data_IF_490774155790
#
_entry.id   IF_490774155790
#
_cell.length_a   1.000
_cell.length_b   1.000
_cell.length_c   1.000
_cell.angle_alpha   90.00
_cell.angle_beta   90.00
_cell.angle_gamma   90.00
#
_symmetry.space_group_name_H-M   'P 1'
#
loop_
_entity.id
_entity.type
_entity.pdbx_description
1 polymer ?
#
# COMPACT_ATOMS: atom_id res chain seq x y z
N UNK A 1 29.11 -11.90 -18.13
CA UNK A 1 28.12 -10.45 -17.81
C UNK A 1 27.64 -10.33 -15.93
N UNK A 2 27.86 -9.36 -16.10
CA UNK A 2 27.12 -8.82 -14.34
C UNK A 2 25.50 -9.12 -14.00
N UNK A 3 25.28 -9.60 -12.97
CA UNK A 3 24.01 -9.99 -13.31
C UNK A 3 23.28 -8.43 -13.11
N UNK A 4 22.00 -8.60 -13.38
CA UNK A 4 21.23 -7.76 -13.21
C UNK A 4 20.32 -7.80 -12.24
N UNK A 5 20.77 -7.55 -10.82
CA UNK A 5 19.98 -7.62 -9.95
C UNK A 5 18.32 -6.37 -9.57
N UNK A 6 17.74 -7.09 -9.11
CA UNK A 6 16.32 -6.29 -8.34
C UNK A 6 15.98 -6.49 -7.03
N UNK A 7 15.58 -5.80 -6.15
CA UNK A 7 15.30 -6.63 -4.85
C UNK A 7 14.47 -5.56 -4.46
N UNK A 8 13.11 -6.28 -3.64
CA UNK A 8 11.95 -5.58 -3.23
C UNK A 8 11.11 -6.68 -2.01
N UNK A 9 11.29 -5.82 -0.89
CA UNK A 9 10.67 -6.60 0.08
C UNK A 9 9.12 -6.27 0.70
N UNK A 10 8.77 -7.49 1.52
CA UNK A 10 7.34 -7.07 2.45
C UNK A 10 7.52 -7.30 3.63
N UNK A 11 6.15 -7.25 4.12
CA UNK A 11 6.04 -7.52 5.50
C UNK A 11 4.62 -8.15 5.82
N UNK A 12 4.54 -9.10 7.07
CA UNK A 12 3.13 -9.22 7.68
C UNK A 12 2.46 -8.28 7.88
N UNK A 13 1.05 -8.54 8.19
CA UNK A 13 0.59 -7.78 8.92
C UNK A 13 0.49 -7.49 10.60
N UNK A 14 1.59 -8.07 11.25
CA UNK A 14 1.96 -8.83 12.36
C UNK A 14 3.08 -7.49 12.81
N UNK A 15 3.74 -7.16 11.60
CA UNK A 15 4.90 -6.56 12.08
C UNK A 15 4.30 -4.52 12.37
N UNK A 16 4.93 -4.46 13.60
CA UNK A 16 4.80 -3.02 13.86
C UNK A 16 4.10 -2.04 13.49
N UNK A 17 4.64 -1.50 11.99
CA UNK A 17 4.46 -0.51 11.47
C UNK A 17 3.12 -0.62 10.51
N UNK A 18 2.66 -2.10 10.29
CA UNK A 18 1.58 -2.67 9.54
C UNK A 18 0.57 -2.54 10.73
N UNK A 19 1.00 -3.24 11.62
CA UNK A 19 -0.04 -2.66 13.45
C UNK A 19 -0.79 -1.41 12.98
N UNK A 20 0.05 -0.39 13.17
CA UNK A 20 -0.44 0.81 13.37
C UNK A 20 -1.27 1.53 11.76
N UNK A 21 -0.93 0.89 10.68
CA UNK A 21 -1.73 1.23 9.43
C UNK A 21 -2.81 0.62 9.65
N UNK A 22 -3.21 -0.54 9.73
CA UNK A 22 -4.64 -1.54 9.98
C UNK A 22 -5.40 -0.47 11.48
N UNK A 23 -4.74 -0.15 12.35
CA UNK A 23 -5.53 0.53 13.39
C UNK A 23 -6.08 1.71 12.39
N UNK A 24 -5.20 2.56 11.94
CA UNK A 24 -5.65 4.01 11.59
C UNK A 24 -6.68 3.47 10.15
N UNK A 25 -6.28 2.48 9.59
CA UNK A 25 -7.41 2.84 8.11
C UNK A 25 -8.71 2.00 8.96
N UNK A 26 -8.66 0.99 10.29
CA UNK A 26 -9.63 0.73 10.72
C UNK A 26 -10.58 1.66 11.18
N UNK A 27 -10.14 3.17 12.04
CA UNK A 27 -10.35 4.00 12.40
C UNK A 27 -11.09 4.79 11.29
N UNK A 28 -10.56 5.04 10.04
CA UNK A 28 -11.15 5.87 8.98
C UNK A 28 -12.72 4.86 8.32
N UNK A 29 -12.22 3.56 8.33
CA UNK A 29 -12.97 3.08 7.62
C UNK A 29 -14.37 3.07 8.51
N UNK A 30 -14.60 2.64 10.61
CA UNK A 30 -15.31 3.00 11.17
C UNK A 30 -16.14 4.35 10.89
N UNK A 31 -15.59 5.53 10.50
CA UNK A 31 -15.94 6.83 10.47
C UNK A 31 -16.78 7.23 9.32
N UNK A 32 -15.87 6.17 8.32
CA UNK A 32 -16.71 6.32 6.78
C UNK A 32 -18.22 5.50 6.91
N UNK A 33 -18.20 4.86 7.62
CA UNK A 33 -19.36 3.74 7.78
C UNK A 33 -20.63 4.69 8.01
N UNK A 34 -20.44 5.79 8.92
CA UNK A 34 -21.85 6.55 9.55
C UNK A 34 -21.34 7.91 9.18
N UNK A 35 -20.35 8.47 8.70
CA UNK A 35 -20.28 9.90 8.31
C UNK A 35 -19.15 9.53 6.64
N UNK A 36 -19.58 9.42 5.50
CA UNK A 36 -19.09 9.38 4.85
C UNK A 36 -17.97 11.00 4.24
N UNK A 37 -18.52 12.18 4.81
CA UNK A 37 -17.67 12.95 5.05
C UNK A 37 -16.86 13.42 5.65
N UNK A 38 -16.21 12.21 6.57
CA UNK A 38 -15.46 13.06 7.57
C UNK A 38 -14.02 13.28 7.51
N UNK A 39 -13.29 14.45 7.96
CA UNK A 39 -12.28 14.40 7.52
C UNK A 39 -11.25 14.02 8.31
N UNK A 40 -10.23 13.03 8.46
CA UNK A 40 -9.83 12.31 8.90
C UNK A 40 -7.80 12.08 8.58
N UNK A 41 -7.40 12.71 9.43
CA UNK A 41 -5.76 12.77 9.76
C UNK A 41 -5.10 11.71 10.83
N UNK A 42 -5.23 10.32 10.76
CA UNK A 42 -4.95 9.55 11.97
C UNK A 42 -3.65 8.95 11.66
N UNK A 43 -3.05 8.89 12.93
CA UNK A 43 -1.78 7.97 12.87
C UNK A 43 -1.95 7.42 14.22
N UNK A 44 -1.27 6.14 13.99
CA UNK A 44 -0.61 4.94 15.74
C UNK A 44 0.11 4.89 15.47
N UNK A 45 0.85 4.86 17.01
CA UNK A 45 2.06 4.37 16.71
C UNK A 45 1.55 3.32 18.50
N UNK A 46 2.86 2.44 17.98
CA UNK A 46 2.56 1.16 19.21
C UNK A 46 3.77 0.89 19.59
N UNK A 47 4.15 0.49 20.62
CA UNK A 47 5.41 0.03 21.54
C UNK A 47 5.35 -1.36 22.79
N UNK A 48 6.02 -1.57 23.07
CA UNK A 48 5.63 -2.57 24.63
C UNK A 48 4.34 -2.76 25.23
N UNK A 49 3.07 -2.83 24.74
CA UNK A 49 2.14 -3.06 26.09
C UNK A 49 1.16 -2.03 25.37
N UNK A 50 1.85 -0.96 24.63
CA UNK A 50 0.77 0.36 24.66
C UNK A 50 0.89 0.56 23.10
N UNK A 51 -0.34 1.18 22.58
CA UNK A 51 -1.23 1.69 21.57
C UNK A 51 -1.26 3.32 21.85
N UNK A 52 -1.07 4.16 20.85
CA UNK A 52 -1.79 5.55 21.40
C UNK A 52 -2.38 5.85 19.08
N UNK A 53 -3.41 6.46 19.41
CA UNK A 53 -4.07 7.08 18.18
C UNK A 53 -4.00 8.40 18.24
N UNK A 54 -3.76 9.15 17.59
CA UNK A 54 -3.33 10.49 17.60
C UNK A 54 -3.19 11.38 16.13
N UNK A 55 -4.05 12.37 15.89
CA UNK A 55 -4.24 13.05 14.61
C UNK A 55 -5.49 14.05 14.89
N UNK A 56 -6.09 14.67 13.46
CA UNK A 56 -7.24 15.46 13.69
C UNK A 56 -8.11 14.35 12.73
N UNK A 57 -9.48 14.74 13.62
CA UNK A 57 -10.43 14.11 12.88
C UNK A 57 -12.05 15.06 13.03
N UNK A 58 -12.51 15.44 11.85
CA UNK A 58 -13.55 16.22 12.03
C UNK A 58 -14.66 15.15 11.26
N UNK A 59 -15.53 14.98 12.05
CA UNK A 59 -16.79 14.17 12.21
C UNK A 59 -18.02 14.03 12.72
N UNK A 60 -19.26 14.01 12.02
CA UNK A 60 -20.49 13.48 12.81
C UNK A 60 -20.92 12.13 13.13
N UNK A 61 -20.03 11.43 12.98
CA UNK A 61 -19.63 9.94 13.54
C UNK A 61 -19.18 9.29 15.00
N UNK A 62 -19.88 8.53 15.98
CA UNK A 62 -19.53 8.09 16.89
C UNK A 62 -19.28 6.88 17.04
N UNK A 63 -17.42 6.89 17.55
CA UNK A 63 -17.15 5.36 17.59
C UNK A 63 -16.54 5.32 18.51
N UNK A 64 -16.35 3.81 18.92
CA UNK A 64 -15.26 3.72 20.22
C UNK A 64 -14.09 2.86 19.59
N UNK A 65 -12.99 3.90 19.31
CA UNK A 65 -12.03 3.58 19.39
C UNK A 65 -11.17 2.84 19.50
N UNK A 66 -11.07 2.77 21.24
CA UNK A 66 -10.26 1.58 22.33
C UNK A 66 -11.22 0.09 21.75
N UNK A 67 -12.38 -0.24 21.02
CA UNK A 67 -12.41 -1.64 20.82
C UNK A 67 -12.21 -1.73 19.33
N UNK A 68 -12.12 -0.56 18.59
CA UNK A 68 -11.39 -0.80 17.28
C UNK A 68 -10.41 -1.27 17.26
N UNK A 69 -9.40 -0.82 17.98
CA UNK A 69 -7.47 -0.95 17.89
C UNK A 69 -7.61 -2.63 18.46
N UNK A 70 -8.60 -2.78 19.53
CA UNK A 70 -8.06 -3.85 20.59
C UNK A 70 -8.43 -5.10 19.83
N UNK A 71 -9.91 -4.84 18.46
CA UNK A 71 -10.34 -5.99 17.64
C UNK A 71 -9.35 -6.07 16.84
N UNK A 72 -8.98 -5.04 15.88
CA UNK A 72 -7.62 -4.70 14.99
C UNK A 72 -6.29 -5.88 15.30
N UNK A 73 -5.83 -5.21 16.42
CA UNK A 73 -4.64 -6.01 16.91
C UNK A 73 -4.89 -7.59 17.40
N UNK A 74 -6.40 -8.03 18.04
CA UNK A 74 -6.71 -9.41 18.25
C UNK A 74 -7.13 -10.55 16.96
N UNK A 75 -7.45 -9.26 15.28
CA UNK A 75 -7.67 -10.12 14.53
C UNK A 75 -6.25 -10.01 14.42
N UNK A 76 -5.41 -9.68 14.31
CA UNK A 76 -3.90 -9.40 13.21
C UNK A 76 -3.50 -11.16 14.39
N UNK A 77 -3.78 -11.57 14.97
CA UNK A 77 -3.52 -12.84 15.91
C UNK A 77 -2.46 -12.14 17.33
N UNK A 78 -2.51 -11.12 17.58
CA UNK A 78 -2.13 -10.32 19.14
C UNK A 78 -3.11 -10.58 20.20
N UNK A 79 -3.07 -12.17 20.71
CA UNK A 79 -4.16 -12.13 21.77
C UNK A 79 -4.07 -12.67 22.89
N UNK A 80 -2.64 -12.67 23.20
CA UNK A 80 -2.20 -13.34 24.39
C UNK A 80 -0.48 -12.16 24.72
N UNK A 81 -0.14 -12.46 25.51
CA UNK A 81 1.03 -12.29 26.23
C UNK A 81 2.05 -12.87 25.53
N UNK A 82 1.87 -14.67 25.85
CA UNK A 82 2.39 -15.37 25.29
C UNK A 82 3.37 -15.20 23.83
N UNK A 83 2.27 -13.94 22.91
CA UNK A 83 3.41 -13.63 21.76
C UNK A 83 3.60 -12.88 21.87
N UNK A 84 4.24 -12.08 23.19
CA UNK A 84 4.58 -10.61 23.46
C UNK A 84 4.25 -9.32 22.91
N UNK A 85 3.05 -9.91 22.56
CA UNK A 85 1.97 -8.36 22.77
C UNK A 85 0.30 -8.45 22.95
N UNK A 86 -0.37 -8.40 23.64
CA UNK A 86 -2.30 -8.65 23.75
C UNK A 86 -3.06 -7.70 23.30
N UNK A 87 -3.62 -7.48 22.95
CA UNK A 87 -4.65 -6.52 22.56
C UNK A 87 -5.64 -6.24 23.59
N UNK A 88 -6.14 -6.95 24.11
CA UNK A 88 -7.25 -7.29 25.44
C UNK A 88 -6.59 -6.73 26.22
N UNK A 89 -4.90 -6.68 26.49
CA UNK A 89 -4.88 -6.15 28.03
C UNK A 89 -3.48 -4.64 27.96
N UNK A 90 -3.27 -4.23 26.69
CA UNK A 90 -2.29 -3.40 26.28
C UNK A 90 -3.12 -1.90 26.45
N UNK A 91 -2.38 -1.01 27.05
CA UNK A 91 -3.02 0.40 27.20
C UNK A 91 -3.64 0.93 25.62
N UNK A 92 -4.49 1.60 25.83
CA UNK A 92 -4.75 2.17 24.68
C UNK A 92 -5.05 3.66 25.15
N UNK A 93 -4.08 4.79 24.28
CA UNK A 93 -4.54 6.28 24.35
C UNK A 93 -4.96 6.24 23.24
N UNK A 94 -5.25 7.84 23.58
CA UNK A 94 -6.25 8.43 22.57
C UNK A 94 -5.83 10.01 22.55
N UNK A 95 -5.28 10.78 21.32
CA UNK A 95 -4.94 12.15 21.50
C UNK A 95 -5.40 12.88 19.87
N UNK A 96 -6.83 12.78 19.94
CA UNK A 96 -7.84 13.23 18.58
C UNK A 96 -8.28 14.55 18.76
N UNK A 97 -7.48 15.72 18.27
CA UNK A 97 -7.94 17.04 17.84
C UNK A 97 -9.17 17.15 16.31
N UNK A 98 -9.99 18.71 16.69
CA UNK A 98 -10.03 18.94 15.37
C UNK A 98 -9.89 19.47 14.49
N UNK A 99 -9.58 18.80 13.42
CA UNK A 99 -8.82 20.05 12.05
C UNK A 99 -8.80 21.29 12.52
N UNK A 100 -7.54 22.35 12.34
CA UNK A 100 -7.38 23.49 12.05
C UNK A 100 -8.51 24.37 10.74
N UNK A 101 -9.17 25.31 11.60
CA UNK A 101 -10.61 26.08 10.67
C UNK A 101 -9.49 26.59 9.65
N UNK A 102 -8.48 27.17 9.51
CA UNK A 102 -7.50 28.24 8.26
C UNK A 102 -7.41 26.52 7.67
N UNK A 103 -6.97 25.55 7.50
CA UNK A 103 -6.84 24.63 6.89
C UNK A 103 -7.97 24.39 6.07
N UNK A 104 -9.25 24.23 6.70
CA UNK A 104 -10.66 24.24 6.15
C UNK A 104 -11.27 25.30 5.20
N UNK A 105 -10.61 26.61 5.47
CA UNK A 105 -10.95 27.52 4.26
C UNK A 105 -10.34 27.38 3.25
N UNK A 106 -9.29 26.84 3.15
CA UNK A 106 -8.14 27.08 2.04
C UNK A 106 -8.78 25.85 1.21
N UNK A 107 -8.89 24.72 1.41
CA UNK A 107 -9.66 22.94 0.97
C UNK A 107 -10.86 23.24 0.07
N UNK A 108 -11.93 24.19 1.13
CA UNK A 108 -13.59 23.44 1.27
C UNK A 108 -13.85 24.27 -0.39
N UNK A 109 -13.23 25.38 -0.98
CA UNK A 109 -13.34 26.10 -1.94
C UNK A 109 -12.30 26.20 -2.85
N UNK A 110 -11.69 25.87 -4.12
CA UNK A 110 -10.50 25.88 -4.86
C UNK A 110 -10.30 27.29 -5.18
N UNK A 111 -9.26 27.65 -5.49
CA UNK A 111 -8.94 29.26 -6.12
C UNK A 111 -9.37 29.39 -7.05
N UNK A 112 -9.19 28.45 -7.96
CA UNK A 112 -9.90 28.42 -9.74
C UNK A 112 -11.22 28.78 -9.50
N UNK A 113 -12.36 27.95 -8.55
CA UNK A 113 -13.09 28.43 -8.34
C UNK A 113 -13.48 29.66 -7.48
N UNK A 114 -13.09 30.02 -6.64
CA UNK A 114 -13.14 31.71 -6.14
C UNK A 114 -12.66 32.51 -7.48
N UNK A 115 -11.70 32.67 -8.30
CA UNK A 115 -12.06 33.33 -9.63
C UNK A 115 -12.73 33.08 -10.63
N UNK A 116 -13.84 31.74 -10.83
CA UNK A 116 -15.31 31.78 -11.32
C UNK A 116 -14.93 30.81 -12.85
N UNK A 117 -13.36 30.38 -12.65
CA UNK A 117 -12.84 29.90 -13.54
C UNK A 117 -13.78 28.08 -13.80
N UNK A 118 -13.72 27.40 -12.49
CA UNK A 118 -14.86 26.40 -12.55
C UNK A 118 -15.76 26.24 -11.56
N UNK A 119 -16.87 25.45 -11.30
CA UNK A 119 -17.39 24.96 -10.48
C UNK A 119 -17.48 25.91 -9.06
N UNK A 120 -18.20 26.08 -8.28
CA UNK A 120 -17.96 26.66 -6.90
C UNK A 120 -18.15 25.61 -6.37
N UNK A 121 -18.90 24.30 -6.48
CA UNK A 121 -18.54 23.18 -5.17
C UNK A 121 -17.01 22.19 -5.79
N UNK A 122 -16.20 23.09 -6.25
CA UNK A 122 -15.01 22.43 -6.26
C UNK A 122 -13.50 22.65 -5.09
N UNK A 123 -13.46 21.51 -4.83
CA UNK A 123 -12.58 21.78 -3.43
C UNK A 123 -11.20 21.69 -4.02
N UNK A 124 -10.02 23.40 -3.59
CA UNK A 124 -8.73 22.86 -3.56
C UNK A 124 -8.51 21.43 -3.16
N UNK A 125 -6.73 21.40 -3.36
CA UNK A 125 -5.94 20.06 -2.87
C UNK A 125 -5.54 20.23 -1.58
N UNK A 126 -6.04 19.55 -0.31
CA UNK A 126 -5.68 19.38 1.09
C UNK A 126 -4.68 19.83 1.34
N UNK A 127 -3.06 19.61 0.49
CA UNK A 127 -2.09 19.66 0.94
C UNK A 127 -1.01 20.08 -0.80
N UNK A 128 0.07 20.79 -0.55
CA UNK A 128 1.34 20.46 -2.00
C UNK A 128 1.08 19.23 -1.46
N UNK A 129 1.98 18.61 -2.89
CA UNK A 129 3.09 17.33 -2.97
C UNK A 129 2.88 16.68 -4.27
N UNK A 130 3.58 15.35 -4.56
CA UNK A 130 3.82 14.95 -5.74
C UNK A 130 3.58 13.53 -5.30
N UNK A 131 2.62 12.96 -6.12
CA UNK A 131 2.31 11.19 -5.92
C UNK A 131 2.73 10.75 -7.46
N UNK A 132 3.05 9.52 -7.17
CA UNK A 132 3.70 8.77 -8.13
C UNK A 132 2.76 7.45 -8.55
N UNK A 133 2.24 7.52 -9.66
CA UNK A 133 1.43 6.27 -10.07
C UNK A 133 2.56 5.27 -10.85
N UNK A 134 2.81 3.72 -11.07
CA UNK A 134 3.36 2.90 -11.81
C UNK A 134 2.71 1.54 -12.32
N UNK A 135 2.84 0.99 -13.80
CA UNK A 135 2.52 -0.30 -13.99
C UNK A 135 3.40 -0.86 -14.81
N UNK A 136 3.68 -2.05 -15.09
CA UNK A 136 4.78 -2.51 -16.06
C UNK A 136 3.60 -4.49 -16.21
N UNK A 137 4.31 -4.68 -17.47
CA UNK A 137 3.72 -5.77 -17.88
C UNK A 137 4.20 -6.98 -17.62
N UNK A 138 5.37 -7.09 -16.31
CA UNK A 138 5.73 -7.78 -15.84
C UNK A 138 4.57 -9.32 -14.92
N UNK A 139 3.47 -8.54 -14.80
CA UNK A 139 2.93 -9.62 -13.54
C UNK A 139 1.21 -9.47 -14.52
N UNK A 140 0.45 -10.55 -14.18
CA UNK A 140 -0.94 -10.04 -14.61
C UNK A 140 -1.49 -9.16 -14.26
N UNK A 141 -1.02 -8.44 -12.61
CA UNK A 141 -1.48 -7.46 -11.48
C UNK A 141 -0.76 -5.92 -12.32
N UNK A 142 -0.61 -6.37 -13.59
CA UNK A 142 0.65 -5.22 -13.77
C UNK A 142 1.37 -4.46 -12.37
N UNK A 143 2.26 -5.77 -11.89
CA UNK A 143 3.30 -5.05 -10.85
C UNK A 143 4.73 -5.45 -10.99
N UNK A 144 5.75 -4.87 -10.63
CA UNK A 144 6.79 -5.25 -10.70
C UNK A 144 6.69 -6.74 -10.51
N UNK A 145 7.74 -8.03 -10.93
CA UNK A 145 7.59 -9.19 -10.34
C UNK A 145 8.14 -9.84 -8.46
N UNK A 146 9.14 -8.39 -8.63
CA UNK A 146 10.26 -8.90 -7.22
C UNK A 146 8.70 -8.09 -6.15
N UNK A 147 8.10 -7.13 -6.37
CA UNK A 147 7.66 -6.72 -5.27
C UNK A 147 5.94 -7.41 -4.94
N UNK A 148 5.44 -7.74 -6.13
CA UNK A 148 4.37 -9.17 -6.46
C UNK A 148 5.06 -10.12 -5.43
N UNK A 149 5.69 -10.36 -5.75
CA UNK A 149 6.29 -12.11 -5.14
C UNK A 149 6.45 -11.95 -3.68
N UNK A 150 7.17 -10.32 -3.73
CA UNK A 150 7.25 -10.46 -1.71
C UNK A 150 6.16 -10.11 -1.23
N UNK A 151 5.21 -9.97 -1.93
CA UNK A 151 3.84 -9.64 -1.12
C UNK A 151 2.85 -10.68 -0.53
N UNK A 152 3.12 -11.53 -1.68
CA UNK A 152 2.57 -13.17 -2.07
C UNK A 152 2.94 -14.01 -1.05
N UNK A 153 4.16 -13.59 -0.64
CA UNK A 153 4.96 -14.95 0.32
C UNK A 153 4.73 -14.43 1.72
N UNK A 154 5.14 -12.69 2.27
CA UNK A 154 4.12 -12.58 3.00
C UNK A 154 2.88 -12.70 3.61
N UNK A 155 1.75 -12.78 2.08
CA UNK A 155 0.25 -13.33 2.33
C UNK A 155 0.43 -14.83 2.78
N UNK A 156 1.01 -15.14 2.18
CA UNK A 156 0.97 -16.68 2.54
C UNK A 156 1.56 -16.97 3.65
N UNK A 157 2.37 -16.54 4.36
CA UNK A 157 3.01 -16.63 5.60
C UNK A 157 1.98 -16.61 6.45
N UNK A 158 1.28 -15.24 6.40
CA UNK A 158 0.25 -15.16 7.53
C UNK A 158 -1.05 -16.12 7.35
N UNK A 159 -1.46 -16.63 6.14
CA UNK A 159 -2.53 -17.71 5.64
C UNK A 159 -2.06 -18.84 6.19
N UNK A 160 -0.76 -19.17 6.49
CA UNK A 160 -0.58 -21.08 7.14
C UNK A 160 -0.56 -20.92 8.43
N UNK A 161 0.15 -19.36 8.87
CA UNK A 161 -0.34 -19.09 10.43
C UNK A 161 -2.01 -19.00 10.77
N UNK A 162 -2.78 -18.58 9.97
CA UNK A 162 -4.09 -18.60 10.74
C UNK A 162 -4.89 -19.75 10.24
N UNK A 163 -4.80 -20.23 9.27
CA UNK A 163 -5.46 -21.58 9.12
C UNK A 163 -4.94 -22.49 9.86
N UNK A 164 -3.63 -22.82 10.54
CA UNK A 164 -3.26 -23.69 11.88
C UNK A 164 -2.36 -24.68 10.57
N UNK A 165 -2.01 -24.39 9.39
CA UNK A 165 -1.05 -25.20 8.88
C UNK A 165 0.48 -25.08 9.58
N UNK A 166 0.71 -24.19 10.07
CA UNK A 166 1.97 -24.30 10.59
C UNK A 166 1.70 -22.99 12.06
N UNK A 167 0.84 -23.46 13.12
CA UNK A 167 0.50 -23.33 14.03
C UNK A 167 1.54 -22.85 15.44
N UNK A 168 2.51 -22.62 15.28
CA UNK A 168 3.44 -22.17 16.05
C UNK A 168 4.20 -21.06 15.73
N UNK A 169 4.37 -20.57 14.48
CA UNK A 169 4.16 -18.69 13.49
C UNK A 169 3.57 -17.72 14.45
N UNK A 170 4.17 -16.65 14.70
CA UNK A 170 3.61 -15.69 15.10
C UNK A 170 2.97 -14.90 14.64
N UNK A 171 2.57 -13.81 14.60
CA UNK A 171 1.94 -12.64 13.31
C UNK A 171 3.23 -11.78 12.73
N UNK A 172 4.73 -11.59 13.89
CA UNK A 172 5.39 -10.55 12.68
C UNK A 172 6.39 -11.58 11.55
N UNK A 173 6.21 -10.43 10.72
CA UNK A 173 7.58 -11.36 9.53
C UNK A 173 7.90 -10.77 8.35
N UNK A 174 8.78 -10.92 7.84
CA UNK A 174 9.31 -10.04 6.85
C UNK A 174 9.55 -10.83 5.79
N UNK A 175 9.23 -10.86 4.46
CA UNK A 175 9.81 -11.24 3.50
C UNK A 175 10.78 -10.14 1.92
N UNK A 176 11.80 -10.99 1.44
CA UNK A 176 12.63 -10.07 0.78
C UNK A 176 12.50 -10.77 -0.62
N UNK A 177 12.78 -10.13 -2.02
CA UNK A 177 12.84 -11.42 -2.75
C UNK A 177 14.06 -10.70 -4.05
N UNK A 178 14.49 -11.31 -4.26
CA UNK A 178 15.95 -10.83 -5.67
C UNK A 178 16.13 -11.49 -6.44
N UNK A 179 15.39 -10.43 -7.59
CA UNK A 179 14.88 -10.75 -9.34
C UNK A 179 16.33 -10.46 -10.26
N UNK A 180 16.94 -11.87 -10.93
CA UNK A 180 17.48 -11.70 -12.17
C UNK A 180 17.24 -11.41 -13.41
N UNK A 181 17.11 -9.80 -13.90
CA UNK A 181 16.83 -9.32 -15.01
C UNK A 181 17.54 -9.75 -16.20
N UNK A 182 16.94 -10.21 -17.53
CA UNK A 182 17.75 -10.07 -19.01
C UNK A 182 18.23 -8.45 -19.32
N UNK A 183 18.53 -8.28 -20.59
CA UNK A 183 18.80 -7.55 -21.18
C UNK A 183 17.66 -6.85 -21.58
N UNK A 184 16.27 -6.77 -21.34
CA UNK A 184 15.29 -6.64 -21.90
C UNK A 184 14.57 -6.37 -20.85
N UNK A 185 15.17 -6.62 -19.54
CA UNK A 185 14.18 -6.36 -18.22
C UNK A 185 13.29 -7.30 -17.74
N UNK A 186 13.10 -8.10 -18.38
CA UNK A 186 12.36 -9.28 -18.07
C UNK A 186 12.91 -10.20 -16.67
N UNK A 187 12.26 -10.41 -15.69
CA UNK A 187 12.13 -11.20 -14.87
C UNK A 187 12.65 -13.20 -15.35
N UNK A 188 14.13 -12.85 -15.01
CA UNK A 188 14.36 -14.36 -15.57
C UNK A 188 14.26 -15.49 -14.83
N UNK A 189 14.88 -15.18 -13.29
CA UNK A 189 15.02 -15.94 -12.12
C UNK A 189 15.19 -15.43 -10.92
N UNK A 190 15.12 -16.06 -9.88
CA UNK A 190 14.95 -15.75 -8.22
C UNK A 190 16.42 -16.00 -8.11
N UNK A 191 17.79 -14.87 -7.52
CA UNK A 191 18.99 -14.86 -7.10
C UNK A 191 18.76 -15.08 -5.55
N UNK A 192 17.87 -14.43 -5.03
CA UNK A 192 17.42 -14.67 -3.60
C UNK A 192 16.35 -15.02 -2.88
N UNK A 193 16.00 -15.44 -1.71
CA UNK A 193 14.67 -15.60 -1.11
C UNK A 193 14.84 -15.60 0.40
N UNK A 194 14.39 -14.59 0.91
CA UNK A 194 14.43 -14.31 2.24
C UNK A 194 13.28 -14.12 2.98
N UNK A 195 13.03 -15.48 4.18
CA UNK A 195 11.70 -14.86 4.46
C UNK A 195 12.15 -15.14 6.42
N UNK A 196 12.08 -14.11 6.67
CA UNK A 196 11.83 -13.89 8.66
C UNK A 196 10.21 -14.36 9.24
N UNK A 197 9.99 -14.88 10.39
CA UNK A 197 9.25 -15.14 10.90
C UNK A 197 9.22 -15.51 12.77
N UNK A 198 8.55 -14.99 13.12
CA UNK A 198 8.35 -14.92 14.64
C UNK A 198 7.98 -16.39 14.50
N UNK A 199 8.14 -17.09 15.51
CA UNK A 199 7.79 -18.12 16.26
C UNK A 199 7.62 -18.62 17.59
N UNK A 200 7.35 -19.26 18.15
CA UNK A 200 7.05 -20.08 19.45
C UNK A 200 8.07 -20.80 19.84
N UNK A 201 9.06 -20.65 21.09
CA UNK A 201 9.64 -21.04 21.63
C UNK A 201 10.12 -22.10 21.50
N UNK A 202 9.71 -23.10 21.34
CA UNK A 202 9.42 -25.19 21.07
C UNK A 202 10.23 -25.69 20.05
N UNK A 203 9.27 -24.91 18.68
CA UNK A 203 9.96 -25.16 17.42
C UNK A 203 11.40 -25.06 16.97
N UNK A 204 12.16 -26.23 16.18
CA UNK A 204 13.26 -26.07 16.22
C UNK A 204 13.22 -25.25 14.98
N UNK A 205 14.70 -25.08 14.07
CA UNK A 205 14.91 -23.97 13.53
C UNK A 205 14.79 -24.92 11.91
N UNK A 206 15.27 -26.25 12.18
CA UNK A 206 15.22 -26.97 11.14
C UNK A 206 13.95 -27.16 10.77
N UNK A 207 12.85 -27.72 11.55
CA UNK A 207 11.35 -27.49 10.99
C UNK A 207 10.65 -26.27 10.90
N UNK A 208 11.28 -25.02 11.58
CA UNK A 208 11.09 -23.89 10.26
C UNK A 208 11.29 -23.76 9.22
N UNK A 209 12.96 -23.81 8.75
CA UNK A 209 13.24 -24.11 7.28
C UNK A 209 12.52 -24.80 6.54
N UNK A 210 12.09 -26.46 7.30
CA UNK A 210 11.49 -27.03 6.03
C UNK A 210 9.86 -26.63 5.95
N UNK A 211 9.32 -26.30 6.83
CA UNK A 211 7.70 -26.14 6.86
C UNK A 211 8.12 -24.68 5.76
N UNK A 212 8.70 -23.68 6.53
CA UNK A 212 8.82 -22.40 5.64
C UNK A 212 8.53 -22.49 4.12
N UNK A 213 9.74 -23.62 3.32
CA UNK A 213 10.37 -23.73 2.75
C UNK A 213 8.98 -24.45 1.48
N UNK A 214 8.51 -25.31 2.16
CA UNK A 214 7.60 -26.20 1.76
C UNK A 214 6.33 -25.51 1.50
N UNK A 215 5.52 -24.51 2.65
CA UNK A 215 4.02 -24.33 2.93
C UNK A 215 4.10 -22.86 1.80
N UNK A 216 5.60 -22.05 2.08
CA UNK A 216 5.43 -20.75 1.90
C UNK A 216 6.17 -20.31 0.44
N UNK A 217 7.20 -20.88 0.11
CA UNK A 217 8.47 -20.52 -0.81
C UNK A 217 7.45 -21.80 -2.01
N UNK A 218 7.30 -22.54 -1.57
CA UNK A 218 7.32 -24.11 -2.88
C UNK A 218 5.86 -23.95 -3.17
N UNK A 219 5.12 -22.98 -2.33
CA UNK A 219 3.37 -22.93 -2.38
C UNK A 219 3.19 -21.92 -3.59
N UNK A 220 4.21 -20.80 -3.75
CA UNK A 220 3.76 -19.50 -4.34
C UNK A 220 4.84 -19.35 -5.77
N UNK A 221 6.04 -19.60 -5.58
CA UNK A 221 7.28 -19.14 -6.55
C UNK A 221 6.69 -20.63 -7.41
N UNK A 222 7.17 -20.04 -8.47
CA UNK A 222 7.54 -20.88 -9.63
C UNK A 222 8.31 -21.35 -9.95
N UNK A 223 8.26 -23.11 -9.63
CA UNK A 223 9.67 -23.58 -10.17
C UNK A 223 10.79 -23.27 -10.76
N UNK A 224 10.19 -22.84 -11.95
CA UNK A 224 11.01 -22.14 -13.56
C UNK A 224 11.68 -21.32 -12.78
N UNK A 225 11.10 -20.50 -11.84
CA UNK A 225 12.26 -19.66 -11.39
C UNK A 225 13.49 -19.75 -10.58
N UNK A 226 13.52 -21.01 -9.87
CA UNK A 226 14.06 -21.28 -9.04
C UNK A 226 15.11 -22.01 -9.54
N UNK A 227 16.56 -21.94 -9.25
CA UNK A 227 17.91 -22.87 -9.71
C UNK A 227 18.99 -23.12 -8.48
N UNK A 228 19.77 -24.04 -9.46
CA UNK A 228 20.56 -24.84 -8.18
C UNK A 228 21.49 -22.89 -7.19
N UNK A 229 21.50 -22.04 -7.96
CA UNK A 229 22.12 -21.22 -7.71
C UNK A 229 21.09 -20.12 -6.99
N UNK A 230 19.90 -20.10 -6.59
CA UNK A 230 19.13 -19.57 -5.64
C UNK A 230 19.38 -19.67 -4.47
N UNK A 231 19.61 -18.64 -3.65
CA UNK A 231 19.81 -18.72 -2.40
C UNK A 231 18.49 -18.68 -1.64
N UNK A 232 18.16 -19.57 -0.64
CA UNK A 232 16.98 -19.29 0.26
C UNK A 232 17.45 -18.89 1.79
N UNK A 233 16.88 -18.18 2.42
CA UNK A 233 17.19 -18.07 3.76
C UNK A 233 15.97 -17.67 4.30
N UNK A 234 16.05 -18.47 5.62
CA UNK A 234 14.65 -18.78 6.23
C UNK A 234 15.15 -18.57 7.94
N UNK A 235 15.21 -17.56 8.39
CA UNK A 235 15.21 -17.03 10.02
C UNK A 235 16.95 -17.00 10.02
N UNK A 236 17.24 -16.33 9.10
CA UNK A 236 18.65 -16.53 8.76
C UNK A 236 19.85 -16.02 10.48
N UNK A 237 18.82 -15.41 11.21
CA UNK A 237 19.67 -15.32 12.40
C UNK A 237 19.01 -15.91 13.79
N UNK A 238 18.64 -16.98 13.39
CA UNK A 238 18.08 -18.18 13.67
C UNK A 238 16.83 -17.90 14.98
N UNK A 239 16.85 -17.73 16.47
CA UNK A 239 15.69 -17.19 17.32
C UNK A 239 14.82 -15.68 17.37
N UNK A 240 13.91 -16.14 16.84
CA UNK A 240 13.20 -15.09 16.30
C UNK A 240 11.70 -15.18 17.51
N UNK A 241 11.28 -15.13 18.34
CA UNK A 241 10.53 -15.37 19.36
C UNK A 241 9.74 -13.85 19.82
N UNK A 242 10.98 -13.39 19.75
CA UNK A 242 10.34 -11.53 20.73
C UNK A 242 10.55 -10.88 19.43
N UNK A 243 8.75 -10.50 18.93
CA UNK A 243 8.84 -9.93 18.01
C UNK A 243 7.40 -9.27 18.54
N UNK A 244 6.77 -8.35 16.60
CA UNK A 244 5.59 -7.56 17.10
C UNK A 244 5.85 -5.76 17.84
N UNK A 245 5.30 -5.22 18.72
CA UNK A 245 5.56 -4.70 19.21
C UNK A 245 6.63 -4.45 20.57
N UNK A 246 6.73 -5.68 20.81
CA UNK A 246 7.57 -6.16 22.07
C UNK A 246 9.21 -6.56 21.49
N UNK A 247 9.11 -6.58 20.08
CA UNK A 247 10.38 -6.00 19.59
C UNK A 247 10.97 -4.93 19.13
N UNK A 248 10.04 -4.04 18.31
CA UNK A 248 10.38 -2.86 17.52
C UNK A 248 8.64 -2.00 17.85
N UNK A 249 9.37 -0.70 18.06
CA UNK A 249 8.22 0.17 18.51
C UNK A 249 7.46 0.35 16.20
N UNK A 250 6.39 0.52 16.10
CA UNK A 250 5.41 0.71 15.06
C UNK A 250 4.95 2.08 14.86
N UNK A 251 5.03 2.56 13.82
CA UNK A 251 4.24 4.10 13.41
C UNK A 251 3.75 3.85 12.21
N UNK A 252 2.11 4.35 11.73
CA UNK A 252 1.79 4.57 10.84
C UNK A 252 2.36 5.50 9.56
N UNK A 253 2.53 4.84 8.22
CA UNK A 253 3.17 5.48 7.13
C UNK A 253 4.87 5.36 7.20
N UNK A 254 5.45 4.07 7.95
CA UNK A 254 6.61 4.22 7.95
C UNK A 254 7.28 2.59 6.78
N UNK A 255 6.00 2.10 6.16
CA UNK A 255 6.01 1.06 5.28
C UNK A 255 5.49 1.50 3.56
N UNK A 256 5.85 2.57 3.43
CA UNK A 256 5.17 3.28 2.07
C UNK A 256 5.63 2.91 1.44
N UNK A 257 7.50 2.28 1.06
CA UNK A 257 7.89 1.53 -0.41
C UNK A 257 6.97 -0.09 -0.45
N UNK A 258 6.55 -0.69 0.87
CA UNK A 258 6.04 -2.03 0.82
C UNK A 258 4.84 -1.50 0.57
N UNK A 259 3.90 -0.74 0.75
CA UNK A 259 2.82 -0.45 0.35
C UNK A 259 2.81 -0.23 -1.13
N UNK A 260 3.36 0.60 -1.92
CA UNK A 260 3.54 1.03 -3.63
C UNK A 260 4.43 -0.31 -3.87
N UNK A 261 5.68 0.18 -5.00
CA UNK A 261 5.93 -0.61 -5.91
C UNK A 261 7.23 -1.44 -5.35
N UNK A 262 7.68 -1.60 -3.83
CA UNK A 262 8.60 -2.09 -3.66
C UNK A 262 10.15 -1.37 -4.20
N UNK A 263 10.29 -0.49 -4.51
CA UNK A 263 11.30 0.32 -5.01
C UNK A 263 11.34 0.55 -6.57
N UNK A 264 10.75 -0.41 -7.34
CA UNK A 264 10.66 0.32 -8.45
C UNK A 264 10.09 0.98 -9.29
N UNK A 265 9.06 1.92 -8.33
CA UNK A 265 9.39 3.13 -8.99
C UNK A 265 9.42 4.52 -7.72
N UNK A 266 9.34 5.72 -8.95
CA UNK A 266 9.25 6.96 -7.54
C UNK A 266 8.26 6.88 -6.45
N UNK A 267 8.56 7.20 -5.21
CA UNK A 267 7.93 7.51 -4.19
C UNK A 267 8.10 9.32 -3.82
N UNK A 268 6.97 10.02 -3.39
CA UNK A 268 6.30 11.28 -3.33
C UNK A 268 6.81 11.46 -2.06
N UNK A 269 6.44 10.45 -1.29
CA UNK A 269 7.11 10.78 0.59
C UNK A 269 5.74 10.24 1.25
N UNK A 270 4.53 10.89 0.60
CA UNK A 270 3.23 10.85 1.51
C UNK A 270 2.50 9.35 1.82
N UNK A 271 2.15 9.36 3.12
CA UNK A 271 1.78 7.56 3.25
C UNK A 271 0.25 7.65 3.16
N UNK A 272 -0.51 6.69 3.06
CA UNK A 272 -1.83 6.52 2.75
C UNK A 272 -2.43 6.29 4.33
N UNK A 273 -1.91 5.05 4.92
CA UNK A 273 -3.08 5.00 6.12
C UNK A 273 -3.46 6.02 6.95
N UNK A 274 -4.88 5.86 7.55
CA UNK A 274 -5.36 7.02 8.25
C UNK A 274 -5.66 8.54 7.54
N UNK A 275 -5.37 8.08 6.46
CA UNK A 275 -5.71 9.56 5.63
C UNK A 275 -7.04 9.18 4.76
N UNK A 276 -7.88 10.23 5.11
CA UNK A 276 -9.43 10.14 4.32
C UNK A 276 -9.20 10.92 2.56
N UNK A 277 -9.85 10.47 1.46
CA UNK A 277 -9.96 10.51 0.43
C UNK A 277 -9.69 12.48 0.04
N UNK A 278 -10.01 12.93 1.05
CA UNK A 278 -9.75 14.13 0.05
C UNK A 278 -8.21 14.62 0.46
N UNK A 279 -7.21 13.65 1.08
CA UNK A 279 -6.21 13.96 1.11
C UNK A 279 -5.38 13.40 0.00
N UNK A 280 -4.51 14.49 -0.73
CA UNK A 280 -4.06 14.02 -2.35
C UNK A 280 -3.13 12.78 -2.07
N UNK A 281 -1.94 13.03 -1.43
CA UNK A 281 -1.24 11.75 -0.77
C UNK A 281 -1.82 10.59 -1.02
N UNK A 282 -3.04 10.08 -0.91
CA UNK A 282 -3.79 8.80 -0.48
C UNK A 282 -4.21 9.08 -2.75
N UNK A 283 -5.05 10.15 -2.52
CA UNK A 283 -6.36 10.05 -3.45
C UNK A 283 -5.44 9.70 -4.69
N UNK A 284 -4.55 10.91 -4.82
CA UNK A 284 -3.76 11.04 -6.07
C UNK A 284 -2.95 9.80 -6.64
N UNK A 285 -2.56 9.33 -5.25
CA UNK A 285 -1.33 7.97 -6.15
C UNK A 285 -2.18 7.08 -6.23
N UNK A 286 -3.52 6.72 -5.84
CA UNK A 286 -4.51 6.03 -6.60
C UNK A 286 -5.18 6.51 -7.63
N UNK A 287 -5.27 7.50 -8.54
CA UNK A 287 -5.20 8.26 -9.16
C UNK A 287 -4.72 7.54 -10.35
N UNK A 288 -2.91 7.98 -10.02
CA UNK A 288 -1.91 7.79 -11.07
C UNK A 288 -1.67 6.12 -11.41
N UNK A 289 -2.08 5.70 -9.82
CA UNK A 289 -1.93 3.49 -10.31
C UNK A 289 -2.98 3.58 -11.42
N UNK A 290 -4.47 3.65 -11.14
CA UNK A 290 -5.40 3.95 -12.22
C UNK A 290 -4.89 4.54 -13.28
N UNK A 291 -4.17 5.10 -13.65
CA UNK A 291 -3.71 5.97 -15.18
C UNK A 291 -2.87 5.11 -15.45
N UNK A 292 -1.51 4.89 -14.84
CA UNK A 292 -0.76 3.84 -15.30
C UNK A 292 -0.66 2.80 -15.31
N UNK A 293 -1.95 1.84 -14.96
CA UNK A 293 -2.46 0.42 -15.37
C UNK A 293 -3.18 0.47 -16.11
N UNK A 294 -3.97 1.37 -16.69
CA UNK A 294 -5.01 0.98 -17.84
C UNK A 294 -4.21 1.69 -19.26
N UNK A 295 -2.86 2.39 -18.78
CA UNK A 295 -2.01 3.06 -19.71
C UNK A 295 -1.22 1.83 -20.82
N UNK A 296 -0.46 0.74 -19.58
CA UNK A 296 0.03 -0.66 -19.82
C UNK A 296 -1.04 -1.60 -20.60
N UNK A 297 -2.22 -1.69 -19.73
CA UNK A 297 -2.86 -2.51 -20.05
C UNK A 297 -3.38 -2.86 -21.56
N UNK A 298 -4.19 -0.78 -21.96
CA UNK A 298 -4.32 -0.85 -23.08
C UNK A 298 -2.83 -1.21 -24.39
N UNK A 299 -1.87 -1.43 -24.28
CA UNK A 299 -0.84 -1.67 -24.95
C UNK A 299 0.18 0.03 -25.46
N UNK A 300 -0.26 1.14 -24.73
CA UNK A 300 0.47 2.14 -25.18
C UNK A 300 1.51 2.30 -24.59
N UNK A 301 2.52 1.47 -23.79
CA UNK A 301 3.84 1.42 -23.34
C UNK A 301 3.77 -0.09 -22.59
N UNK A 302 4.85 -0.96 -22.47
CA UNK A 302 5.13 -2.08 -21.41
C UNK A 302 5.16 -1.65 -20.14
N UNK A 303 5.93 -0.20 -19.96
CA UNK A 303 6.36 0.52 -18.46
C UNK A 303 5.59 1.42 -18.73
N UNK A 304 4.94 2.12 -17.66
CA UNK A 304 3.98 3.83 -16.96
C UNK A 304 5.06 4.45 -15.72
N UNK A 305 4.90 5.08 -15.95
CA UNK A 305 5.37 6.08 -14.25
C UNK A 305 4.91 7.44 -14.53
N UNK A 306 3.74 7.75 -13.64
CA UNK A 306 3.37 8.82 -13.41
C UNK A 306 3.43 9.65 -12.25
N UNK A 307 3.76 11.03 -12.47
CA UNK A 307 3.63 12.30 -11.40
C UNK A 307 3.00 12.53 -11.28
N UNK A 308 2.19 13.03 -10.48
CA UNK A 308 1.24 14.15 -10.17
C UNK A 308 2.36 14.75 -9.25
N UNK A 309 1.23 16.45 -9.26
CA UNK A 309 1.56 17.31 -8.18
C UNK A 309 0.64 18.70 -7.88
N UNK A 310 0.58 18.72 -7.32
CA UNK A 310 -0.87 19.87 -6.13
C UNK A 310 -0.18 20.84 -5.45
N UNK A 311 -0.70 22.23 -5.42
CA UNK A 311 -0.14 22.90 -4.71
C UNK A 311 -1.73 23.27 -3.69
N UNK A 312 -1.43 23.37 -2.36
CA UNK A 312 -2.69 23.38 -1.39
C UNK A 312 -3.68 24.34 -2.21
N UNK A 313 -4.86 24.19 -1.93
CA UNK A 313 -5.91 24.92 -2.02
C UNK A 313 -6.34 24.77 -3.84
N UNK A 314 -5.70 24.65 -4.70
CA UNK A 314 -5.85 24.21 -6.23
C UNK A 314 -6.41 23.26 -6.44
N UNK A 315 -7.67 23.01 -7.03
CA UNK A 315 -8.18 22.33 -8.19
C UNK A 315 -7.64 21.14 -9.09
N UNK A 316 -6.52 21.86 -10.13
CA UNK A 316 -6.14 21.16 -11.14
C UNK A 316 -4.66 20.44 -10.83
N UNK A 317 -3.77 19.41 -11.28
CA UNK A 317 -2.62 19.31 -10.75
C UNK A 317 -2.20 20.90 -11.34
N UNK A 318 -0.73 21.27 -10.64
CA UNK A 318 0.17 21.83 -11.06
C UNK A 318 1.30 21.19 -11.87
N UNK A 319 1.41 19.40 -12.14
CA UNK A 319 2.10 19.10 -12.72
C UNK A 319 1.61 17.72 -13.30
N UNK A 320 1.71 17.13 -14.78
CA UNK A 320 1.70 15.85 -15.05
C UNK A 320 2.52 15.71 -15.51
N UNK A 321 3.47 14.48 -15.95
CA UNK A 321 4.72 13.82 -16.39
C UNK A 321 4.53 12.30 -16.56
N UNK A 322 4.88 11.99 -17.37
CA UNK A 322 5.01 10.72 -18.13
C UNK A 322 6.46 10.31 -18.22
N UNK A 323 6.58 9.07 -17.65
CA UNK A 323 8.26 8.05 -18.23
C UNK A 323 7.40 6.78 -18.80
N UNK A 324 7.85 6.47 -19.88
CA UNK A 324 7.39 4.96 -20.35
C UNK A 324 9.10 4.33 -20.28
N UNK A 325 10.20 4.99 -20.05
CA UNK A 325 11.13 4.11 -19.97
C UNK A 325 11.73 3.42 -21.55
N UNK A 326 11.32 4.38 -22.28
CA UNK A 326 11.80 4.04 -23.61
C UNK A 326 10.59 2.83 -23.94
N UNK A 327 9.67 2.68 -23.85
CA UNK A 327 8.74 1.52 -24.33
C UNK A 327 7.59 2.42 -24.71
N UNK A 328 7.38 3.05 -24.85
CA UNK A 328 6.05 3.91 -25.56
C UNK A 328 5.69 3.49 -26.72
N UNK A 329 4.63 3.73 -27.12
CA UNK A 329 4.34 3.96 -28.76
C UNK A 329 4.22 4.84 -29.23
N UNK A 330 3.60 5.91 -28.61
CA UNK A 330 3.55 7.54 -28.50
C UNK A 330 4.11 8.02 -27.63
N UNK A 331 4.85 9.57 -28.35
CA UNK A 331 5.39 10.32 -27.47
C UNK A 331 5.04 10.45 -26.11
N UNK A 332 5.92 10.98 -24.72
CA UNK A 332 5.04 11.03 -23.75
C UNK A 332 4.25 12.52 -23.36
N UNK A 333 4.50 13.34 -23.96
CA UNK A 333 4.13 14.52 -24.86
C UNK A 333 2.17 14.58 -24.81
N UNK A 334 1.68 13.41 -26.17
CA UNK A 334 0.56 12.57 -26.14
C UNK A 334 0.55 11.72 -25.28
N UNK A 335 0.78 11.08 -24.78
CA UNK A 335 -0.06 10.28 -23.47
C UNK A 335 -0.13 11.44 -22.66
N UNK A 336 0.30 12.39 -21.80
CA UNK A 336 0.08 13.29 -21.20
C UNK A 336 -1.00 14.27 -21.75
N UNK A 337 -1.36 14.27 -23.01
CA UNK A 337 -2.63 14.79 -23.56
C UNK A 337 -3.80 13.85 -23.39
N UNK A 338 -3.21 12.51 -24.12
CA UNK A 338 -4.68 11.46 -23.71
C UNK A 338 -5.15 11.74 -22.15
N UNK A 339 -3.92 11.49 -21.20
CA UNK A 339 -4.43 11.68 -19.60
C UNK A 339 -5.03 12.94 -19.58
N UNK A 340 -5.17 13.78 -19.50
CA UNK A 340 -5.98 14.95 -19.42
C UNK A 340 -7.06 14.85 -20.41
N UNK A 341 -7.42 14.16 -21.48
CA UNK A 341 -8.78 13.86 -22.44
C UNK A 341 -9.50 12.47 -21.16
N UNK A 342 -9.11 12.08 -20.64
CA UNK A 342 -9.41 10.60 -20.29
C UNK A 342 -9.82 10.31 -19.10
N UNK A 343 -9.37 11.50 -18.03
CA UNK A 343 -8.89 11.22 -16.56
C UNK A 343 -9.26 12.87 -15.67
N UNK A 344 -10.40 12.78 -14.98
CA UNK A 344 -10.48 13.90 -14.22
C UNK A 344 -9.39 13.82 -12.54
N UNK A 345 -8.41 14.48 -12.88
CA UNK A 345 -7.39 14.63 -11.69
C UNK A 345 -7.82 15.70 -10.96
N UNK A 346 -8.59 16.39 -10.95
CA UNK A 346 -9.02 17.19 -9.73
C UNK A 346 -9.78 16.07 -8.74
N UNK A 347 -9.07 17.22 -7.55
CA UNK A 347 -9.39 16.55 -6.13
C UNK A 347 -10.80 15.51 -5.91
N UNK A 348 -11.70 16.72 -6.10
CA UNK A 348 -13.02 15.92 -6.29
C UNK A 348 -13.11 15.29 -7.44
N UNK A 349 -12.52 15.06 -8.62
CA UNK A 349 -12.57 14.13 -9.61
C UNK A 349 -12.17 12.79 -9.25
N UNK A 350 -11.15 12.78 -8.64
CA UNK A 350 -10.90 11.65 -8.64
C UNK A 350 -11.82 10.88 -7.20
N UNK A 351 -11.88 11.59 -6.35
CA UNK A 351 -12.73 10.94 -5.49
C UNK A 351 -13.89 10.58 -5.78
N UNK A 352 -14.93 11.29 -7.43
CA UNK A 352 -16.15 10.60 -7.81
C UNK A 352 -15.38 9.74 -8.32
N UNK A 353 -14.73 10.11 -9.34
CA UNK A 353 -14.04 8.84 -10.35
C UNK A 353 -13.72 7.16 -9.66
N UNK A 354 -13.48 7.35 -8.88
CA UNK A 354 -12.53 5.82 -8.10
C UNK A 354 -13.60 5.72 -6.74
N UNK A 355 -15.00 6.65 -6.74
CA UNK A 355 -15.98 6.04 -5.53
C UNK A 355 -15.18 6.50 -4.36
N UNK A 356 -14.15 7.38 -4.00
CA UNK A 356 -13.44 7.05 -2.59
C UNK A 356 -13.99 6.99 -1.31
N UNK A 357 -15.43 7.63 -1.11
CA UNK A 357 -16.18 7.86 0.26
C UNK A 357 -16.87 6.58 0.67
N UNK A 358 -15.98 5.37 0.38
CA UNK A 358 -16.57 4.08 1.00
C UNK A 358 -15.05 3.23 2.12
N UNK A 359 -16.22 2.72 3.42
CA UNK A 359 -14.91 2.08 4.34
C UNK A 359 -14.46 0.93 3.21
N UNK A 360 -13.28 1.18 2.32
CA UNK A 360 -12.54 0.36 1.53
C UNK A 360 -11.37 0.12 1.96
N UNK A 361 -10.69 1.03 3.52
CA UNK A 361 -9.09 1.29 3.63
C UNK A 361 -8.48 -0.12 4.31
N UNK A 362 -9.51 0.14 5.62
CA UNK A 362 -8.45 -1.14 6.30
C UNK A 362 -7.77 -2.73 5.64
N UNK A 363 -8.48 -2.88 4.66
CA UNK A 363 -8.27 -4.27 3.67
C UNK A 363 -7.23 -3.89 3.02
N UNK A 364 -6.62 -2.83 2.84
CA UNK A 364 -5.48 -2.39 1.88
C UNK A 364 -4.07 -1.82 3.00
N UNK A 365 -4.27 -1.94 4.09
CA UNK A 365 -3.43 -1.69 4.67
C UNK A 365 -2.02 -2.52 4.87
N UNK A 366 -2.44 -3.80 4.78
CA UNK A 366 -1.18 -4.64 4.36
C UNK A 366 -1.24 -5.34 3.05
N UNK A 367 0.05 -5.87 3.23
CA UNK A 367 -0.24 -6.43 1.62
C UNK A 367 0.57 -5.43 0.16
N UNK A 368 0.51 -4.32 0.35
CA UNK A 368 0.31 -3.61 -0.63
C UNK A 368 -1.06 -3.13 -1.44
N UNK A 369 -1.12 -1.59 -1.34
CA UNK A 369 -2.15 -1.06 -1.80
C UNK A 369 -2.47 -1.25 -3.26
N UNK A 370 -2.14 -1.60 -4.15
CA UNK A 370 -1.60 -1.86 -5.52
C UNK A 370 -1.70 -3.45 -5.89
N UNK A 371 -1.75 -3.44 -7.04
CA UNK A 371 -1.80 -5.42 -7.50
C UNK A 371 -2.67 -6.23 -6.72
N UNK A 372 -3.97 -5.22 -6.06
CA UNK A 372 -4.41 -6.52 -5.56
C UNK A 372 -5.64 -7.20 -5.99
N UNK A 373 -5.80 -8.25 -6.99
CA UNK A 373 -6.47 -9.08 -7.74
C UNK A 373 -7.78 -9.55 -6.69
N UNK A 374 -7.22 -9.85 -5.08
CA UNK A 374 -8.14 -9.96 -4.11
C UNK A 374 -9.16 -9.77 -3.76
N UNK A 375 -8.70 -8.08 -3.85
CA UNK A 375 -9.99 -7.24 -3.51
C UNK A 375 -10.63 -6.66 -5.08
N UNK A 376 -11.79 -6.01 -4.67
CA UNK A 376 -12.54 -5.10 -5.80
C UNK A 376 -12.19 -3.57 -5.17
N UNK A 377 -11.03 -2.97 -5.83
CA UNK A 377 -10.34 -2.06 -5.32
C UNK A 377 -10.34 -0.98 -6.67
N UNK A 378 -11.45 0.34 -6.62
CA UNK A 378 -11.17 1.11 -8.19
C UNK A 378 -10.06 1.58 -8.65
N UNK A 379 -9.19 1.52 -8.24
CA UNK A 379 -8.24 1.74 -8.97
C UNK A 379 -7.05 0.86 -9.58
N UNK A 380 -7.87 -0.68 -9.41
CA UNK A 380 -7.16 -1.79 -9.77
C UNK A 380 -8.23 -2.02 -11.32
N UNK A 381 -9.04 -0.95 -11.27
CA UNK A 381 -9.43 -1.45 -12.45
C UNK A 381 -9.30 -1.04 -13.62
N UNK A 382 -9.73 -1.85 -15.22
CA UNK A 382 -9.40 -1.68 -16.37
C UNK A 382 -10.55 -1.12 -17.33
N UNK A 383 -11.33 -0.51 -17.13
CA UNK A 383 -12.34 0.20 -17.65
C UNK A 383 -12.12 0.92 -18.59
N UNK A 384 -10.89 1.63 -18.72
CA UNK A 384 -10.53 2.82 -19.50
C UNK A 384 -9.26 2.23 -20.85
N UNK A 385 -9.61 1.10 -20.94
CA UNK A 385 -8.89 0.17 -21.98
C UNK A 385 -9.17 0.17 -22.97
N UNK A 386 -10.20 0.06 -23.50
CA UNK A 386 -11.04 0.48 -24.65
C UNK A 386 -10.80 1.89 -25.52
N UNK A 387 -11.05 2.78 -24.30
CA UNK A 387 -10.90 4.02 -24.74
C UNK A 387 -9.80 4.55 -25.32
N UNK A 388 -8.57 3.88 -24.37
CA UNK A 388 -7.30 4.36 -24.26
C UNK A 388 -7.17 3.75 -25.63
N UNK A 389 -6.43 2.37 -26.07
CA UNK A 389 -6.12 1.54 -27.51
C UNK A 389 -6.94 2.55 -29.27
N UNK A 390 -8.03 2.92 -28.35
CA UNK A 390 -8.29 3.58 -29.88
C UNK A 390 -7.08 4.94 -30.32
N UNK A 391 -5.92 5.25 -29.66
CA UNK A 391 -5.04 6.12 -29.50
C UNK A 391 -3.91 5.24 -30.30
N UNK A 392 -4.05 4.00 -30.78
CA UNK A 392 -3.50 3.28 -31.37
C UNK A 392 -3.11 2.88 -32.78
N UNK A 393 -4.40 3.66 -33.50
CA UNK A 393 -4.79 3.26 -34.70
C UNK A 393 -5.51 2.04 -34.62
#
# INVERSE_FOLDING_TARGET
>A
MEKRLFTSESVTEGHPDKICDQISDAVLDALYEQDPYSRVACETLTNTGFIMVMGEVTTKANIDIPSIVRKTVTDIGYDSSDKGFDGNTCAVMIALDKQSADIAMGVDKALEAKDGEIDDSEGGAGDQGMMFGYATNETPEFMPYSSALAQKLSKQLTKVRKDGTLSYLRPDGKTQVTVEYDENKKPIRLDAIVVSSQHAPEVSQEQIHDDIKKYVIDAIVDPAMIDADTKIYINPTGRFVIGGPNGDSGLTGRKIIVDTYGGAARHGGGAFSGKDCTKVDRSAAYAARYVAKNIVAAGLADRCEIQLSYAIGVARPTSIMVDTFGTGKLDEEKIVEIIRENFDLRPNGIIKMLDLRRPIYKQTAAYGHFGRTDLNLPWEKLDKVDALAKYLG
#
